data_IF_500805979813
#
_entry.id   IF_500805979813
#
_cell.length_a   1.000
_cell.length_b   1.000
_cell.length_c   1.000
_cell.angle_alpha   90.00
_cell.angle_beta   90.00
_cell.angle_gamma   90.00
#
_symmetry.space_group_name_H-M   'P 1'
#
loop_
_entity.id
_entity.type
_entity.pdbx_description
1 polymer ?
#
# COMPACT_ATOMS: atom_id res chain seq x y z
N UNK A 1 2.11 23.41 -19.64
CA UNK A 1 1.66 23.24 -18.34
C UNK A 1 3.45 22.97 -17.84
N UNK A 2 3.66 23.69 -17.16
CA UNK A 2 5.24 24.13 -16.91
C UNK A 2 5.49 23.03 -15.33
N UNK A 3 6.44 22.21 -15.33
CA UNK A 3 6.96 21.15 -14.08
C UNK A 3 7.66 21.78 -13.19
N UNK A 4 7.49 23.13 -12.85
CA UNK A 4 8.83 24.32 -12.02
C UNK A 4 8.28 23.93 -10.88
N UNK A 5 7.27 23.74 -10.46
CA UNK A 5 6.85 22.95 -9.28
C UNK A 5 7.30 21.66 -8.58
N UNK A 6 7.60 21.08 -9.44
CA UNK A 6 8.13 19.32 -9.13
C UNK A 6 9.80 19.76 -8.54
N UNK A 7 9.83 19.53 -7.50
CA UNK A 7 11.67 19.82 -7.13
C UNK A 7 11.97 18.12 -6.92
N UNK A 8 13.41 17.83 -6.79
CA UNK A 8 13.74 16.62 -6.60
C UNK A 8 14.92 16.88 -5.41
N UNK A 9 14.94 16.05 -4.74
CA UNK A 9 16.05 16.01 -3.49
C UNK A 9 17.35 15.60 -4.39
N UNK A 10 18.28 16.27 -4.22
CA UNK A 10 19.89 16.07 -5.03
C UNK A 10 20.34 14.45 -4.17
N UNK A 11 19.98 13.52 -3.44
CA UNK A 11 20.38 12.64 -3.66
C UNK A 11 18.93 11.31 -3.62
N UNK A 12 19.51 10.03 -3.47
CA UNK A 12 18.51 9.23 -3.71
C UNK A 12 17.47 9.18 -2.59
N UNK A 13 15.94 9.24 -2.84
CA UNK A 13 14.92 8.98 -1.46
C UNK A 13 15.28 8.32 -0.64
N UNK A 14 15.14 6.86 -1.15
CA UNK A 14 15.14 5.72 -0.10
C UNK A 14 16.21 6.07 1.41
N UNK A 15 17.90 6.30 0.27
CA UNK A 15 18.89 6.37 1.13
C UNK A 15 18.89 7.12 2.41
N UNK A 16 18.07 8.31 1.79
CA UNK A 16 17.81 9.87 2.82
C UNK A 16 17.08 9.95 3.36
N UNK A 17 15.71 9.27 2.88
CA UNK A 17 14.58 9.50 3.84
C UNK A 17 13.98 8.57 3.94
N UNK A 18 14.04 7.12 3.19
CA UNK A 18 12.83 5.67 2.99
C UNK A 18 13.62 5.09 4.66
N UNK A 19 15.43 4.67 4.10
CA UNK A 19 15.62 4.03 5.21
C UNK A 19 15.99 4.25 6.50
N UNK A 20 16.77 5.65 6.70
CA UNK A 20 16.50 6.63 7.97
C UNK A 20 15.21 6.26 9.02
N UNK A 21 13.79 6.81 8.38
CA UNK A 21 12.78 6.99 8.91
C UNK A 21 12.29 5.21 8.79
N UNK A 22 12.54 4.32 8.41
CA UNK A 22 12.19 2.99 8.68
C UNK A 22 13.19 2.93 10.25
N UNK A 23 14.21 2.90 10.07
CA UNK A 23 15.16 2.51 11.01
C UNK A 23 14.65 3.23 12.75
N UNK A 24 14.40 4.57 12.52
CA UNK A 24 14.06 5.13 13.30
C UNK A 24 12.32 4.78 14.21
N UNK A 25 11.33 4.04 13.01
CA UNK A 25 10.07 4.07 14.03
C UNK A 25 10.26 2.05 14.25
N UNK A 26 11.20 1.31 13.53
CA UNK A 26 12.11 0.48 13.92
C UNK A 26 11.98 0.25 15.68
N UNK A 27 13.32 1.68 15.69
CA UNK A 27 13.77 1.61 17.24
C UNK A 27 12.68 2.00 18.19
N UNK A 28 11.84 2.75 18.09
CA UNK A 28 10.24 2.86 18.42
C UNK A 28 9.49 1.82 18.60
N UNK A 29 9.88 0.82 18.23
CA UNK A 29 8.59 -0.78 18.57
C UNK A 29 7.54 -0.52 17.26
N UNK A 30 7.70 0.33 16.38
CA UNK A 30 7.02 0.13 14.94
C UNK A 30 7.34 -1.14 13.99
N UNK A 31 6.17 -2.22 14.33
CA UNK A 31 6.06 -3.46 13.46
C UNK A 31 6.35 -3.23 12.00
N UNK A 32 7.09 -2.91 11.03
CA UNK A 32 7.18 -3.16 9.60
C UNK A 32 6.95 -4.81 8.93
N UNK A 33 5.92 -5.29 8.56
CA UNK A 33 5.93 -6.30 7.45
C UNK A 33 6.16 -6.10 6.38
N UNK A 34 7.16 -6.99 5.53
CA UNK A 34 7.05 -6.88 3.89
C UNK A 34 6.49 -8.10 3.46
N UNK A 35 6.56 -8.24 2.15
CA UNK A 35 6.22 -9.13 1.21
C UNK A 35 4.65 -9.33 2.05
N UNK A 36 3.67 -8.94 2.32
CA UNK A 36 2.71 -8.90 2.82
C UNK A 36 1.84 -8.07 2.23
N UNK A 37 0.54 -9.16 1.23
CA UNK A 37 -0.17 -8.19 0.70
C UNK A 37 -1.40 -8.61 1.51
N UNK A 38 -2.00 -6.98 1.67
CA UNK A 38 -3.41 -6.77 2.50
C UNK A 38 -4.90 -7.69 1.43
N UNK A 39 -5.38 -8.21 0.99
CA UNK A 39 -6.65 -8.53 0.32
C UNK A 39 -7.55 -7.79 0.76
N UNK A 40 -8.08 -7.63 1.95
CA UNK A 40 -9.41 -7.35 2.61
C UNK A 40 -9.38 -7.19 4.11
N UNK A 41 -10.67 -6.66 4.46
CA UNK A 41 -10.54 -6.08 5.90
C UNK A 41 -11.76 -6.93 6.56
N UNK A 42 -11.76 -7.54 7.23
CA UNK A 42 -13.57 -8.52 7.86
C UNK A 42 -14.17 -7.33 8.61
N UNK A 43 -14.84 -6.42 7.83
CA UNK A 43 -15.81 -4.89 8.63
C UNK A 43 -16.66 -5.81 9.18
N UNK A 44 -17.13 -5.37 10.77
CA UNK A 44 -18.96 -5.84 10.91
C UNK A 44 -19.20 -4.18 10.92
N UNK A 45 -20.97 -3.96 10.15
CA UNK A 45 -21.63 -3.17 9.87
C UNK A 45 -22.48 -3.37 10.73
N UNK A 46 -23.14 -2.60 12.08
CA UNK A 46 -23.96 -2.09 12.56
C UNK A 46 -24.74 -1.17 11.84
N UNK A 47 -25.93 -0.90 12.23
CA UNK A 47 -26.77 0.19 12.24
C UNK A 47 -26.20 1.31 12.73
N UNK A 48 -25.81 1.78 13.64
CA UNK A 48 -24.68 3.01 14.47
C UNK A 48 -23.16 2.62 13.96
N UNK A 49 -22.41 1.46 13.76
CA UNK A 49 -20.86 1.48 13.85
C UNK A 49 -20.53 0.38 13.02
N UNK A 50 -19.51 0.95 12.46
CA UNK A 50 -18.57 0.06 11.45
C UNK A 50 -17.06 -0.42 11.79
N UNK A 51 -17.04 -1.67 11.93
CA UNK A 51 -15.60 -1.84 13.34
C UNK A 51 -15.03 -2.51 12.48
N UNK A 52 -13.49 -2.34 12.33
CA UNK A 52 -12.72 -3.40 11.89
C UNK A 52 -12.54 -4.66 12.91
N UNK A 53 -12.88 -6.03 12.13
CA UNK A 53 -12.29 -6.84 13.04
C UNK A 53 -11.11 -7.71 12.77
N UNK A 54 -11.11 -7.52 11.60
CA UNK A 54 -9.37 -7.94 11.55
C UNK A 54 -8.78 -7.67 9.88
N UNK A 55 -7.64 -7.68 9.70
CA UNK A 55 -7.00 -7.50 8.19
C UNK A 55 -6.49 -8.93 7.84
N UNK A 56 -6.98 -9.20 6.54
CA UNK A 56 -7.38 -10.29 5.53
C UNK A 56 -6.02 -10.40 4.93
N UNK A 57 -5.22 -11.20 5.25
CA UNK A 57 -3.19 -10.43 4.53
C UNK A 57 -2.94 -11.75 3.70
N UNK A 58 -2.20 -12.05 2.83
CA UNK A 58 -1.64 -13.40 2.36
C UNK A 58 0.03 -13.07 2.13
N UNK A 59 0.83 -13.67 2.99
CA UNK A 59 2.22 -14.36 3.23
C UNK A 59 2.47 -15.09 2.16
N UNK A 60 3.52 -15.64 1.57
CA UNK A 60 3.77 -16.76 0.98
C UNK A 60 2.74 -17.74 0.73
N UNK A 61 2.14 -17.32 -0.11
CA UNK A 61 0.61 -17.87 -0.26
C UNK A 61 0.07 -18.65 0.40
N UNK A 62 0.08 -17.82 2.08
CA UNK A 62 -0.82 -17.98 3.17
C UNK A 62 -1.49 -17.28 3.59
N UNK A 63 -2.83 -17.44 3.51
CA UNK A 63 -3.98 -16.42 3.99
C UNK A 63 -3.58 -16.11 5.67
N UNK A 64 -3.34 -15.25 6.03
CA UNK A 64 -2.98 -14.93 7.54
C UNK A 64 -4.06 -13.65 8.23
N UNK A 65 -5.03 -13.69 9.06
CA UNK A 65 -5.72 -12.90 9.60
C UNK A 65 -5.26 -11.92 11.01
N UNK A 66 -5.08 -10.98 10.77
CA UNK A 66 -4.47 -9.84 11.82
C UNK A 66 -5.64 -9.76 12.60
N UNK A 67 -5.98 -9.85 13.99
CA UNK A 67 -6.78 -9.37 14.62
C UNK A 67 -6.67 -8.00 15.19
N UNK A 68 -7.76 -6.97 15.05
CA UNK A 68 -7.64 -5.70 15.42
C UNK A 68 -8.78 -5.57 16.76
N UNK A 69 -7.78 -5.52 17.80
CA UNK A 69 -8.67 -4.85 18.95
C UNK A 69 -9.45 -3.77 18.52
N UNK A 70 -10.59 -3.75 19.93
CA UNK A 70 -11.21 -2.20 20.08
C UNK A 70 -10.82 -1.54 20.08
N UNK A 71 -9.90 -0.84 20.72
CA UNK A 71 -9.40 0.11 20.44
C UNK A 71 -8.15 0.65 19.59
N UNK A 72 -8.47 0.03 18.13
CA UNK A 72 -7.29 0.40 17.78
C UNK A 72 -7.51 0.98 16.34
N UNK A 73 -6.98 1.38 15.98
CA UNK A 73 -7.15 2.69 14.32
C UNK A 73 -6.32 1.63 12.94
N UNK A 74 -7.30 1.47 12.56
CA UNK A 74 -6.81 0.92 10.86
C UNK A 74 -7.14 2.16 10.15
N UNK A 75 -6.05 2.24 9.23
CA UNK A 75 -6.20 3.35 8.50
C UNK A 75 -5.00 2.38 6.93
N UNK A 76 -6.00 3.20 6.16
CA UNK A 76 -6.12 2.10 4.69
C UNK A 76 -5.69 3.06 3.95
N UNK A 77 -4.58 2.75 3.37
CA UNK A 77 -4.07 3.50 1.56
C UNK A 77 -4.69 2.27 0.58
N UNK A 78 -5.06 3.21 -0.24
CA UNK A 78 -5.74 1.86 -1.42
C UNK A 78 -4.60 1.61 -2.89
N UNK A 79 -3.40 1.85 -2.71
CA UNK A 79 -2.76 1.98 -3.16
C UNK A 79 -2.09 3.07 -4.45
N UNK A 80 -1.44 3.04 -5.04
CA UNK A 80 -0.85 3.73 -6.11
C UNK A 80 -1.67 4.22 -7.54
N UNK A 81 -2.07 4.98 -8.08
CA UNK A 81 -2.69 4.96 -9.39
C UNK A 81 -1.86 4.36 -10.88
N UNK A 82 -0.49 4.43 -10.01
CA UNK A 82 0.91 3.86 -10.99
C UNK A 82 1.35 2.74 -10.70
N UNK A 83 0.78 2.11 -9.90
CA UNK A 83 0.72 0.22 -9.34
C UNK A 83 0.61 -0.65 -10.35
N UNK A 84 -0.16 -0.59 -11.52
CA UNK A 84 0.18 -1.36 -12.27
C UNK A 84 -0.13 -0.76 -13.82
N UNK A 85 1.66 0.06 -13.87
CA UNK A 85 1.87 0.74 -14.79
C UNK A 85 3.23 -0.08 -15.65
N UNK A 86 2.91 -0.65 -16.57
CA UNK A 86 3.25 -1.00 -17.60
C UNK A 86 4.75 -0.27 -19.04
N UNK A 87 6.17 -0.69 -18.46
CA UNK A 87 7.24 0.37 -19.45
C UNK A 87 7.11 -0.49 -21.25
N UNK A 88 6.52 0.33 -21.47
CA UNK A 88 7.38 0.03 -23.03
C UNK A 88 8.54 0.07 -23.02
N UNK A 89 9.41 -0.67 -24.60
CA UNK A 89 10.42 -0.92 -24.93
C UNK A 89 10.88 -0.05 -26.22
N UNK A 90 12.04 -0.22 -26.62
CA UNK A 90 12.19 0.63 -27.74
C UNK A 90 11.61 -0.11 -29.14
N UNK A 91 11.37 -1.53 -28.75
CA UNK A 91 10.99 -2.30 -29.53
C UNK A 91 9.44 -3.05 -29.70
N UNK A 92 8.65 -2.55 -28.24
CA UNK A 92 7.40 -2.84 -27.84
C UNK A 92 6.50 -1.73 -27.04
N UNK A 93 5.37 -1.83 -27.31
CA UNK A 93 4.91 -0.52 -26.42
C UNK A 93 4.36 -0.75 -25.41
N UNK A 94 4.26 -0.04 -24.88
CA UNK A 94 3.51 -0.51 -23.15
C UNK A 94 1.98 -1.01 -23.40
N UNK A 95 2.17 -2.46 -22.11
CA UNK A 95 0.84 -2.88 -22.43
C UNK A 95 -0.43 -1.84 -21.96
N UNK A 96 -1.22 -1.30 -22.69
CA UNK A 96 -2.06 -0.61 -22.25
C UNK A 96 -3.24 -1.42 -21.02
N UNK A 97 -3.44 -1.33 -19.91
CA UNK A 97 -4.03 -1.84 -18.69
C UNK A 97 -5.65 -2.16 -19.38
N UNK A 98 -6.21 -3.13 -19.90
CA UNK A 98 -7.21 -3.06 -20.51
C UNK A 98 -8.58 -3.27 -19.48
N UNK A 99 -8.31 -3.32 -18.49
CA UNK A 99 -9.23 -3.19 -17.23
C UNK A 99 -8.59 -2.38 -16.20
N UNK A 100 -9.41 -1.13 -15.96
CA UNK A 100 -9.78 -0.32 -15.27
C UNK A 100 -10.20 -0.60 -13.80
N UNK A 101 -10.80 -2.16 -13.87
CA UNK A 101 -10.90 -2.59 -12.27
C UNK A 101 -9.98 -3.01 -11.82
N UNK A 102 -9.08 -3.03 -11.76
CA UNK A 102 -7.55 -3.28 -10.71
C UNK A 102 -6.74 -2.54 -10.60
N UNK A 103 -6.79 -1.09 -11.05
CA UNK A 103 -5.95 -0.38 -10.49
C UNK A 103 -6.14 0.12 -9.12
N UNK A 104 -5.28 -0.58 -7.92
CA UNK A 104 -5.33 -0.94 -6.55
C UNK A 104 -6.37 -1.47 -5.93
N UNK A 105 -5.39 -2.83 -5.42
CA UNK A 105 -6.01 -4.11 -5.18
C UNK A 105 -7.52 -3.90 -4.38
N UNK A 106 -7.38 -2.66 -3.32
CA UNK A 106 -8.17 -1.84 -2.58
C UNK A 106 -9.46 -1.21 -2.72
N UNK A 107 -9.29 -0.73 -4.40
CA UNK A 107 -10.60 -0.04 -5.22
C UNK A 107 -11.49 -0.49 -5.28
N UNK A 108 -11.57 -1.64 -5.30
CA UNK A 108 -13.07 -2.32 -5.98
C UNK A 108 -14.13 -1.97 -4.80
#
# INVERSE_FOLDING_TARGET
KDLSCLVFPKYNQYDTFVKPLTEHLKSKGVKIQFDTLVKDLDIQINSEEKIVKGIITEQNNKEVVIAVRENDYVIVTTGSMTEDTSYGTNTKPAIEAIDNSQSGILCK
#
